data_IF_802658135801
#
_entry.id   IF_802658135801
#
_cell.length_a   1.000
_cell.length_b   1.000
_cell.length_c   1.000
_cell.angle_alpha   90.00
_cell.angle_beta   90.00
_cell.angle_gamma   90.00
#
_symmetry.space_group_name_H-M   'P 1'
#
loop_
_entity.id
_entity.type
_entity.pdbx_description
1 polymer ?
#
# COMPACT_ATOMS: atom_id res chain seq x y z
N UNK A 1 -2.00 -0.46 -14.95
CA UNK A 1 -3.44 -0.45 -14.17
C UNK A 1 -3.43 -2.14 -14.80
N UNK A 2 -3.82 -3.29 -13.35
CA UNK A 2 -4.17 -4.73 -13.71
C UNK A 2 -5.54 -4.82 -13.12
N UNK A 3 -6.22 -5.74 -13.58
CA UNK A 3 -7.72 -5.90 -13.19
C UNK A 3 -7.60 -7.24 -11.60
N UNK A 4 -7.93 -6.62 -10.71
CA UNK A 4 -7.78 -7.54 -9.25
C UNK A 4 -8.20 -8.99 -9.51
N UNK A 5 -8.57 -9.19 -10.46
CA UNK A 5 -8.94 -10.51 -10.99
C UNK A 5 -7.63 -11.55 -10.91
N UNK A 6 -6.79 -11.06 -11.45
CA UNK A 6 -5.38 -11.46 -12.31
C UNK A 6 -4.49 -11.76 -11.07
N UNK A 7 -4.37 -10.69 -9.86
CA UNK A 7 -4.11 -10.76 -8.36
C UNK A 7 -3.56 -12.44 -8.14
N UNK A 8 -4.31 -13.79 -8.50
CA UNK A 8 -3.85 -14.76 -8.42
C UNK A 8 -2.36 -15.16 -8.98
N UNK A 9 -2.26 -14.42 -10.29
CA UNK A 9 -1.49 -15.09 -11.17
C UNK A 9 -0.24 -14.93 -10.45
N UNK A 10 0.51 -14.55 -9.79
CA UNK A 10 1.81 -14.02 -9.60
C UNK A 10 2.18 -12.80 -8.79
N UNK A 11 3.38 -13.20 -8.12
CA UNK A 11 3.64 -12.09 -6.84
C UNK A 11 3.68 -10.43 -6.88
N UNK A 12 3.17 -9.84 -6.10
CA UNK A 12 2.53 -7.95 -5.46
C UNK A 12 3.96 -7.53 -5.20
N UNK A 13 4.30 -6.48 -5.92
CA UNK A 13 5.48 -5.66 -5.53
C UNK A 13 5.10 -4.61 -4.06
N UNK A 14 5.31 -4.47 -3.10
CA UNK A 14 4.50 -3.44 -2.19
C UNK A 14 5.41 -2.32 -1.72
N UNK A 15 4.95 -1.06 -2.51
CA UNK A 15 5.26 0.35 -1.63
C UNK A 15 4.93 -0.06 -0.19
N UNK A 16 5.43 -0.39 1.03
CA UNK A 16 4.86 -0.19 2.28
C UNK A 16 4.67 0.74 3.07
N UNK A 17 5.23 1.73 2.67
CA UNK A 17 4.79 2.77 3.43
C UNK A 17 3.89 3.89 2.75
N UNK A 18 4.00 3.97 1.24
CA UNK A 18 2.72 4.68 0.87
C UNK A 18 1.18 3.72 1.06
N UNK A 19 1.23 2.63 1.01
CA UNK A 19 -0.08 1.95 1.19
C UNK A 19 -0.03 1.87 2.86
N UNK A 20 0.67 1.89 3.52
CA UNK A 20 0.22 1.78 4.60
C UNK A 20 -0.39 2.69 5.62
N UNK A 21 0.79 3.89 5.14
CA UNK A 21 0.14 4.88 5.57
C UNK A 21 -1.05 5.81 5.09
N UNK A 22 -1.56 5.30 3.88
CA UNK A 22 -2.93 5.56 3.03
C UNK A 22 -3.85 5.10 4.19
N UNK A 23 -3.35 4.33 4.77
CA UNK A 23 -4.59 2.98 5.32
C UNK A 23 -4.75 3.54 7.00
N UNK A 24 -3.70 4.20 7.47
CA UNK A 24 -3.59 5.01 8.93
C UNK A 24 -4.67 6.54 8.56
N UNK A 25 -4.24 6.98 7.56
CA UNK A 25 -4.94 8.50 7.36
C UNK A 25 -6.14 7.98 6.61
N UNK A 26 -6.90 6.91 6.56
CA UNK A 26 -7.79 6.77 6.25
C UNK A 26 -8.71 6.27 7.54
N UNK A 27 -8.20 5.48 8.16
CA UNK A 27 -8.54 4.59 9.91
C UNK A 27 -8.62 5.54 10.14
N UNK A 28 -8.01 6.80 10.28
CA UNK A 28 -8.20 8.69 11.61
C UNK A 28 -9.27 9.08 10.90
N UNK A 29 -9.98 8.92 10.16
CA UNK A 29 -10.90 9.41 9.47
C UNK A 29 -10.59 10.86 9.07
N UNK A 30 -9.02 10.64 8.14
CA UNK A 30 -8.37 12.22 8.08
C UNK A 30 -8.93 12.41 6.34
N UNK A 31 -8.25 13.33 5.76
CA UNK A 31 -8.97 13.89 4.47
C UNK A 31 -7.74 13.17 4.00
N UNK A 32 -8.30 12.18 2.81
CA UNK A 32 -7.71 11.10 1.10
C UNK A 32 -8.26 12.09 0.01
N UNK A 33 -7.39 12.23 -0.64
CA UNK A 33 -7.73 12.76 -2.12
C UNK A 33 -7.88 11.86 -2.77
N UNK A 34 -9.17 11.11 -3.84
CA UNK A 34 -9.34 10.44 -5.03
C UNK A 34 -8.80 11.04 -6.23
N UNK A 35 -7.43 10.56 -6.86
CA UNK A 35 -6.61 11.20 -8.33
C UNK A 35 -7.09 11.10 -9.00
N UNK A 36 -7.30 11.45 -10.26
CA UNK A 36 -8.32 11.72 -11.87
C UNK A 36 -7.67 10.06 -12.39
N UNK A 37 -6.73 9.60 -12.12
CA UNK A 37 -6.23 8.05 -12.55
C UNK A 37 -7.32 7.28 -11.37
N UNK A 38 -8.14 7.79 -10.64
CA UNK A 38 -8.96 6.76 -9.48
C UNK A 38 -7.87 6.14 -8.28
N UNK A 39 -6.65 6.94 -7.97
CA UNK A 39 -6.26 5.98 -6.63
C UNK A 39 -6.56 6.78 -5.88
N UNK A 40 -6.77 6.63 -4.44
CA UNK A 40 -6.56 7.39 -3.33
C UNK A 40 -5.25 7.22 -2.66
N UNK A 41 -4.99 8.55 -2.16
CA UNK A 41 -3.74 9.13 -2.08
C UNK A 41 -4.10 9.81 -0.25
N UNK A 42 -3.45 9.53 0.60
CA UNK A 42 -3.36 10.32 1.64
C UNK A 42 -2.61 11.97 1.64
N UNK A 43 -2.48 12.44 2.77
CA UNK A 43 -1.68 13.81 2.47
C UNK A 43 -0.47 14.17 3.50
N UNK A 44 -0.47 12.84 4.49
CA UNK A 44 0.44 12.79 5.51
C UNK A 44 2.12 12.53 5.01
N UNK A 45 1.88 12.13 3.81
CA UNK A 45 3.28 12.60 3.27
C UNK A 45 4.67 12.24 4.32
N UNK A 46 5.42 11.02 3.91
CA UNK A 46 6.34 10.67 4.88
C UNK A 46 7.39 11.33 4.99
N UNK A 47 8.18 12.29 6.07
CA UNK A 47 9.06 12.76 5.87
C UNK A 47 10.12 12.28 7.07
N UNK A 48 11.37 11.48 6.95
CA UNK A 48 12.36 11.17 7.47
C UNK A 48 12.02 10.44 8.57
N UNK A 49 10.98 9.97 9.29
CA UNK A 49 10.34 9.21 10.69
C UNK A 49 9.35 8.89 10.20
N UNK A 50 9.16 7.30 10.23
CA UNK A 50 7.91 6.87 10.54
C UNK A 50 7.65 6.08 11.97
N UNK A 51 6.78 6.33 12.54
CA UNK A 51 6.28 5.76 14.25
C UNK A 51 4.84 4.58 13.84
N UNK A 52 4.86 3.34 13.64
CA UNK A 52 3.44 3.24 14.39
C UNK A 52 2.37 3.72 15.07
N UNK A 53 1.55 3.82 14.55
CA UNK A 53 0.54 4.72 15.76
C UNK A 53 -0.18 2.72 15.81
N UNK A 54 -1.71 3.33 16.61
CA UNK A 54 -2.65 2.63 17.21
C UNK A 54 -3.48 1.88 15.60
N UNK A 55 -3.70 2.83 14.96
CA UNK A 55 -4.02 2.03 13.34
C UNK A 55 -3.35 1.10 12.59
N UNK A 56 -1.90 1.22 13.01
CA UNK A 56 -0.84 0.22 11.86
C UNK A 56 -1.38 -0.84 12.02
N UNK A 57 -1.35 -1.89 12.95
CA UNK A 57 -1.85 -3.38 12.92
C UNK A 57 -3.29 -3.14 12.30
N UNK A 58 -4.18 -2.68 12.43
CA UNK A 58 -5.64 -2.78 11.58
C UNK A 58 -5.44 -2.27 9.73
N UNK A 59 -4.26 -1.77 9.67
CA UNK A 59 -4.44 -1.63 8.09
C UNK A 59 -3.53 -2.29 7.62
N UNK A 60 -2.63 -2.82 9.05
CA UNK A 60 -1.76 -4.48 8.03
C UNK A 60 -2.84 -5.33 8.04
N UNK A 61 -4.00 -5.90 9.28
CA UNK A 61 -4.83 -6.63 8.72
C UNK A 61 -5.84 -6.99 7.69
N UNK A 62 -6.05 -5.26 7.16
CA UNK A 62 -6.96 -5.41 6.09
C UNK A 62 -6.19 -5.45 4.69
N UNK A 63 -4.79 -5.02 4.55
CA UNK A 63 -3.84 -5.77 3.64
C UNK A 63 -4.23 -6.89 3.54
N UNK A 64 -3.46 -7.73 4.64
CA UNK A 64 -3.38 -9.48 4.58
C UNK A 64 -5.10 -9.82 4.75
N UNK A 65 -5.50 -9.57 5.05
CA UNK A 65 -7.19 -10.39 4.80
C UNK A 65 -7.48 -10.21 2.96
N UNK A 66 -7.28 -9.00 2.65
CA UNK A 66 -7.50 -8.65 1.49
C UNK A 66 -6.23 -9.31 0.15
N UNK A 67 -5.39 -9.39 0.33
CA UNK A 67 -4.47 -10.29 -0.10
C UNK A 67 -4.97 -11.57 0.00
N UNK A 68 -5.21 -12.25 1.10
CA UNK A 68 -5.53 -14.02 1.00
C UNK A 68 -6.96 -13.80 0.10
N UNK A 69 -7.79 -13.07 0.16
CA UNK A 69 -9.25 -13.03 -1.01
C UNK A 69 -8.91 -13.19 -1.80
N UNK A 70 -7.69 -12.55 -2.53
CA UNK A 70 -7.33 -12.47 -3.71
C UNK A 70 -6.56 -13.48 -4.26
N UNK A 71 -5.88 -14.35 -3.71
CA UNK A 71 -5.30 -15.58 -3.91
C UNK A 71 -3.72 -15.62 -3.93
N UNK A 72 -3.68 -13.90 -3.46
CA UNK A 72 -2.10 -13.48 -3.77
C UNK A 72 -1.34 -14.98 -3.82
N UNK A 73 -0.43 -15.53 -4.39
CA UNK A 73 0.55 -16.28 -4.19
C UNK A 73 1.57 -16.27 -3.10
N UNK A 74 2.42 -14.71 -4.21
CA UNK A 74 3.65 -14.23 -2.98
C UNK A 74 3.48 -12.53 -2.82
N UNK A 75 3.89 -12.03 -1.86
CA UNK A 75 4.03 -10.49 -1.69
C UNK A 75 5.50 -10.16 -1.27
N UNK A 76 6.32 -9.15 -2.14
CA UNK A 76 7.52 -8.34 -1.49
C UNK A 76 6.83 -7.12 -1.34
N UNK A 77 7.19 -6.84 0.23
CA UNK A 77 7.60 -5.57 0.72
C UNK A 77 8.70 -4.53 0.18
N UNK A 78 8.45 -3.61 0.25
CA UNK A 78 9.46 -2.63 -0.49
C UNK A 78 9.67 -1.20 0.83
N UNK A 79 10.70 -1.10 1.85
CA UNK A 79 10.34 -0.18 2.53
C UNK A 79 12.06 0.16 2.25
N UNK A 80 11.97 1.78 2.63
CA UNK A 80 12.62 2.82 2.39
C UNK A 80 14.00 2.98 3.75
N UNK A 81 14.76 2.65 3.78
CA UNK A 81 15.77 2.08 4.95
C UNK A 81 16.30 3.23 5.68
N UNK A 82 16.51 4.68 4.72
CA UNK A 82 16.66 5.69 5.29
C UNK A 82 15.77 6.33 6.44
N UNK A 83 14.44 5.63 6.25
CA UNK A 83 13.24 6.26 6.95
C UNK A 83 13.72 5.33 8.33
N UNK A 84 13.58 6.41 9.27
CA UNK A 84 13.48 5.63 10.52
C UNK A 84 12.49 4.75 11.24
N UNK A 85 12.86 3.76 11.97
CA UNK A 85 11.80 2.99 11.94
C UNK A 85 11.25 2.15 11.40
N UNK A 86 11.78 2.23 9.89
CA UNK A 86 11.97 0.93 9.18
C UNK A 86 12.09 -0.31 9.59
N UNK A 87 12.84 -0.57 10.06
CA UNK A 87 13.12 -2.32 10.75
C UNK A 87 12.12 -2.40 11.51
N UNK A 88 11.23 -1.84 12.21
CA UNK A 88 10.55 -1.85 12.86
C UNK A 88 9.25 -2.36 12.67
N UNK A 89 8.88 -1.57 11.36
CA UNK A 89 7.33 -1.68 10.22
C UNK A 89 8.01 -2.81 9.52
N UNK A 90 9.26 -3.69 9.58
CA UNK A 90 10.07 -4.54 8.42
C UNK A 90 9.09 -6.11 9.59
N UNK A 91 10.13 -5.81 11.14
CA UNK A 91 9.33 -6.53 11.70
C UNK A 91 8.18 -6.93 12.14
N UNK A 92 6.89 -5.70 11.96
CA UNK A 92 5.60 -6.15 12.44
C UNK A 92 5.19 -7.01 11.38
N UNK A 93 5.38 -6.22 9.89
CA UNK A 93 5.37 -7.01 8.57
C UNK A 93 5.64 -8.51 9.05
N UNK A 94 6.70 -8.58 8.78
CA UNK A 94 7.27 -10.29 8.72
C UNK A 94 6.59 -10.82 9.90
N UNK A 95 6.11 -10.37 10.89
CA UNK A 95 5.40 -11.09 11.73
C UNK A 95 3.64 -12.13 11.45
N UNK A 96 3.62 -12.07 10.26
CA UNK A 96 2.09 -11.57 10.17
C UNK A 96 2.00 -12.66 9.04
N UNK A 97 3.46 -13.60 8.36
CA UNK A 97 3.42 -14.17 7.51
C UNK A 97 2.75 -15.52 8.15
N UNK A 98 2.57 -16.63 9.71
CA UNK A 98 1.42 -17.37 9.87
C UNK A 98 0.08 -16.88 9.88
N UNK A 99 0.02 -15.74 10.37
CA UNK A 99 -1.45 -15.23 10.47
C UNK A 99 -2.35 -14.95 8.60
N UNK A 100 -1.23 -14.27 7.54
CA UNK A 100 -1.90 -14.29 6.38
C UNK A 100 -1.93 -15.63 5.49
N UNK A 101 -0.78 -15.94 5.93
CA UNK A 101 -0.48 -17.78 4.69
C UNK A 101 -0.47 -17.35 3.25
N UNK A 102 0.39 -16.28 3.39
CA UNK A 102 1.13 -16.31 1.89
C UNK A 102 2.42 -15.58 2.40
N UNK A 103 3.04 -16.32 1.35
CA UNK A 103 4.80 -16.20 1.53
C UNK A 103 4.99 -14.65 1.33
N UNK A 104 5.87 -14.30 1.98
CA UNK A 104 5.99 -12.48 2.38
C UNK A 104 7.89 -12.55 2.94
N UNK A 105 8.22 -11.57 2.06
CA UNK A 105 9.12 -11.29 2.23
C UNK A 105 9.40 -9.08 2.68
N UNK A 106 10.24 -8.71 3.11
CA UNK A 106 10.02 -7.18 3.22
C UNK A 106 11.76 -7.11 3.07
N UNK A 107 12.15 -6.31 1.93
CA UNK A 107 13.35 -5.54 1.77
C UNK A 107 13.04 -4.44 1.94
N UNK A 108 14.51 -3.68 3.01
CA UNK A 108 14.91 -2.97 3.31
C UNK A 108 15.85 -2.38 2.45
N UNK A 109 15.27 -0.79 1.45
CA UNK A 109 16.29 -0.81 0.15
C UNK A 109 16.57 0.97 0.37
N UNK A 110 17.49 1.34 -0.32
CA UNK A 110 17.98 2.66 -0.11
C UNK A 110 16.91 3.45 -1.29
N UNK A 111 16.36 3.42 -2.20
CA UNK A 111 15.65 3.68 -3.03
C UNK A 111 14.05 2.51 -3.22
N UNK A 112 13.10 2.42 -2.89
CA UNK A 112 12.09 1.70 -3.23
C UNK A 112 11.88 2.24 -4.70
N UNK A 113 11.55 3.72 -4.71
CA UNK A 113 10.75 3.86 -6.11
C UNK A 113 11.55 3.86 -7.43
N UNK A 114 12.83 3.42 -7.28
CA UNK A 114 13.73 3.15 -8.41
C UNK A 114 13.71 1.28 -8.93
N UNK A 115 13.12 1.15 -8.18
CA UNK A 115 12.91 -0.21 -7.82
C UNK A 115 11.50 -0.47 -8.35
N UNK A 116 10.66 -0.27 -7.76
CA UNK A 116 9.01 -0.41 -8.30
C UNK A 116 8.95 0.02 -9.81
N UNK A 117 9.42 1.09 -9.89
CA UNK A 117 9.63 1.89 -11.63
C UNK A 117 10.05 0.90 -12.34
N UNK A 118 10.14 -0.05 -11.85
CA UNK A 118 11.01 -1.20 -12.89
C UNK A 118 9.98 -2.50 -13.17
N UNK A 119 9.32 -2.40 -11.91
CA UNK A 119 8.79 -3.53 -12.02
C UNK A 119 7.10 -3.68 -12.55
N UNK A 120 6.42 -5.43 -12.12
CA UNK A 120 5.45 -5.35 -12.82
C UNK A 120 4.52 -5.50 -11.46
N UNK A 121 3.32 -5.53 -11.83
CA UNK A 121 2.27 -5.86 -10.37
C UNK A 121 2.61 -4.88 -8.99
N UNK A 122 2.81 -3.88 -9.52
CA UNK A 122 3.34 -2.89 -8.22
C UNK A 122 1.99 -2.34 -7.43
N UNK A 123 2.12 -2.17 -6.37
CA UNK A 123 0.74 -1.96 -5.40
C UNK A 123 1.37 -0.22 -4.78
N UNK A 124 1.29 0.38 -5.01
CA UNK A 124 1.46 2.38 -4.72
C UNK A 124 0.03 2.72 -5.47
N UNK A 125 0.35 4.22 -3.94
CA UNK A 125 -0.34 5.23 -4.77
C UNK A 125 0.73 6.94 -4.69
N UNK A 126 2.16 6.23 -5.29
CA UNK A 126 2.75 7.40 -5.97
C UNK A 126 2.69 7.65 -7.42
N UNK A 127 2.39 8.49 -7.63
CA UNK A 127 2.60 8.88 -9.16
C UNK A 127 3.29 8.52 -9.82
N UNK A 128 4.06 8.91 -9.59
CA UNK A 128 5.83 8.49 -10.50
C UNK A 128 5.86 7.50 -10.54
N UNK A 129 6.15 6.34 -9.70
CA UNK A 129 5.94 5.17 -9.81
C UNK A 129 4.95 4.30 -10.62
N UNK A 130 4.00 4.87 -10.32
CA UNK A 130 2.36 4.66 -11.09
C UNK A 130 1.89 4.74 -12.65
N UNK A 131 2.99 6.02 -13.23
CA UNK A 131 3.37 6.43 -14.75
C UNK A 131 4.82 5.66 -15.13
N UNK A 132 5.65 5.01 -14.66
CA UNK A 132 6.75 4.22 -14.71
C UNK A 132 6.93 2.69 -14.83
N UNK A 133 6.37 2.35 -13.58
CA UNK A 133 6.40 0.81 -13.80
C UNK A 133 5.61 0.15 -15.19
N UNK A 134 5.74 -1.08 -15.20
CA UNK A 134 5.46 -1.96 -16.06
C UNK A 134 4.08 -2.14 -15.98
N UNK A 135 3.43 -2.57 -14.80
CA UNK A 135 2.19 -2.53 -14.47
C UNK A 135 1.69 -2.11 -12.56
N UNK A 136 0.64 -2.54 -12.39
CA UNK A 136 -0.10 -1.41 -10.85
C UNK A 136 -1.21 -2.54 -10.96
N UNK A 137 -1.55 -2.78 -9.64
CA UNK A 137 -3.27 -2.60 -8.79
C UNK A 137 -3.50 -1.73 -8.28
N UNK A 138 -5.03 -1.35 -8.02
CA UNK A 138 -5.27 -0.33 -7.03
C UNK A 138 -5.80 -0.47 -5.97
N UNK A 139 -4.99 -1.63 -5.37
CA UNK A 139 -5.33 -2.30 -4.24
C UNK A 139 -5.71 -1.52 -2.50
N UNK A 140 -5.53 -0.60 -2.60
CA UNK A 140 -5.46 0.85 -1.91
C UNK A 140 -7.03 1.09 -1.61
N UNK A 141 -7.41 1.75 -3.32
CA UNK A 141 -9.24 1.99 -3.27
C UNK A 141 -10.03 0.77 -2.88
N UNK A 142 -9.68 -0.27 -3.32
CA UNK A 142 -10.21 -1.64 -3.43
C UNK A 142 -10.35 -2.15 -1.74
N UNK A 143 -9.69 -1.61 -0.56
CA UNK A 143 -9.41 -2.07 0.28
C UNK A 143 -10.43 -0.87 1.15
N UNK A 144 -10.14 0.03 1.18
CA UNK A 144 -11.09 1.39 1.37
C UNK A 144 -12.24 1.52 1.32
N UNK A 145 -12.49 1.22 -0.13
CA UNK A 145 -14.32 1.22 -0.83
C UNK A 145 -15.09 0.28 0.39
N UNK A 146 -14.19 -1.21 0.49
CA UNK A 146 -14.77 -2.30 1.02
C UNK A 146 -15.06 -2.31 2.62
N UNK A 147 -13.79 -1.39 3.01
CA UNK A 147 -13.57 -2.13 4.77
C UNK A 147 -13.70 -0.79 5.53
N UNK A 148 -13.61 0.35 5.24
CA UNK A 148 -13.62 1.52 5.96
C UNK A 148 -14.94 2.48 5.73
N UNK A 149 -15.93 2.35 6.69
CA UNK A 149 -17.14 3.08 6.85
C UNK A 149 -16.93 4.49 6.44
N UNK A 150 -17.26 5.39 5.84
CA UNK A 150 -17.47 6.97 5.59
C UNK A 150 -15.94 7.57 5.44
N UNK A 151 -15.07 7.28 4.71
CA UNK A 151 -13.96 7.80 4.59
C UNK A 151 -13.93 9.16 3.96
N UNK A 152 -13.12 9.89 4.57
CA UNK A 152 -13.52 11.31 3.80
C UNK A 152 -12.58 11.59 3.07
N UNK A 153 -13.27 11.06 1.85
CA UNK A 153 -12.17 10.95 0.43
C UNK A 153 -13.13 12.79 -0.30
N UNK A 154 -12.00 13.55 -0.69
CA UNK A 154 -12.21 14.50 -1.50
C UNK A 154 -11.41 14.50 -3.30
N UNK A 155 -12.57 14.24 -3.90
CA UNK A 155 -12.81 14.37 -5.27
C UNK A 155 -12.65 15.69 -6.32
N UNK A 156 -11.68 15.59 -6.90
CA UNK A 156 -11.62 17.09 -8.09
C UNK A 156 -12.69 17.51 -9.00
N UNK A 157 -13.25 16.11 -9.66
CA UNK A 157 -13.77 15.64 -10.77
C UNK A 157 -14.87 16.58 -11.29
N UNK A 158 -15.37 17.21 -10.36
CA UNK A 158 -16.87 18.01 -10.05
C UNK A 158 -16.51 19.70 -10.00
N UNK A 159 -15.20 20.36 -10.34
CA UNK A 159 -14.99 21.74 -10.13
C UNK A 159 -15.20 22.20 -12.13
N UNK A 160 -15.94 22.15 -12.19
CA UNK A 160 -17.00 23.09 -13.09
C UNK A 160 -17.32 24.51 -12.64
#
# INVERSE_FOLDING_TARGET
MLPLEIAKNGCMHIDGFNLIITFEVALSGSPLILGNDGVIRDLAGLRGTYKPIDKTDIALQLIGNKLNQLEVPEVIFFLDAPVSNSGILKSKITNLEDTWKIPLNVELVSNPDSILSKMERVVTSDSIILDECKSWFNLSRKIIEENINNPWIISFKNMH
#
